data_IF_275667338715
#
_entry.id   IF_275667338715
#
_cell.length_a   1.000
_cell.length_b   1.000
_cell.length_c   1.000
_cell.angle_alpha   90.00
_cell.angle_beta   90.00
_cell.angle_gamma   90.00
#
_symmetry.space_group_name_H-M   'P 1'
#
loop_
_entity.id
_entity.type
_entity.pdbx_description
1 polymer ?
#
# COMPACT_ATOMS: atom_id res chain seq x y z
N UNK A 1 2.80 0.92 40.53
CA UNK A 1 3.86 -0.18 39.79
C UNK A 1 3.46 -0.26 38.58
N UNK A 2 4.42 -0.13 37.72
CA UNK A 2 4.56 -0.02 36.49
C UNK A 2 3.92 -1.65 35.89
N UNK A 3 3.22 -1.70 35.00
CA UNK A 3 2.75 -2.82 34.47
C UNK A 3 3.83 -3.23 33.29
N UNK A 4 5.35 -3.51 33.44
CA UNK A 4 6.00 -4.00 32.35
C UNK A 4 5.42 -4.52 30.81
N UNK A 5 4.89 -5.14 31.10
CA UNK A 5 4.53 -5.75 29.60
C UNK A 5 3.65 -4.80 28.90
N UNK A 6 2.73 -4.39 29.25
CA UNK A 6 1.95 -2.90 28.93
C UNK A 6 3.09 -1.76 28.42
N UNK A 7 3.65 -1.77 29.19
CA UNK A 7 5.17 -0.98 28.96
C UNK A 7 5.74 -0.95 27.27
N UNK A 8 6.12 -2.78 27.59
CA UNK A 8 6.15 -3.33 26.29
C UNK A 8 5.89 -3.16 25.05
N UNK A 9 4.32 -3.78 25.10
CA UNK A 9 3.06 -3.54 24.15
C UNK A 9 3.02 -2.59 23.99
N UNK A 10 3.56 -1.25 24.44
CA UNK A 10 3.08 0.49 23.73
C UNK A 10 3.55 0.65 22.84
N UNK A 11 4.49 0.26 22.50
CA UNK A 11 5.14 0.83 20.93
C UNK A 11 6.56 1.81 21.25
N UNK A 12 6.41 2.32 22.70
CA UNK A 12 7.88 2.70 23.16
C UNK A 12 9.12 3.00 23.28
N UNK A 13 9.25 1.27 22.64
CA UNK A 13 10.63 0.81 22.60
C UNK A 13 11.12 0.53 21.39
N UNK A 14 10.36 0.50 20.49
CA UNK A 14 10.38 0.86 19.41
C UNK A 14 10.75 2.20 18.28
N UNK A 15 9.90 3.12 19.01
CA UNK A 15 9.50 4.53 18.94
C UNK A 15 11.33 5.63 19.51
N UNK A 16 11.81 4.84 20.46
CA UNK A 16 13.18 5.09 20.83
C UNK A 16 14.22 4.33 20.43
N UNK A 17 14.17 3.04 19.55
CA UNK A 17 15.21 3.24 18.78
C UNK A 17 15.02 3.74 17.48
N UNK A 18 13.91 4.07 16.77
CA UNK A 18 14.11 4.83 15.55
C UNK A 18 14.01 6.39 15.61
N UNK A 19 14.33 6.14 17.03
CA UNK A 19 14.27 8.42 17.39
C UNK A 19 13.21 9.23 17.55
N UNK A 20 12.24 8.30 17.43
CA UNK A 20 10.93 9.36 17.26
C UNK A 20 10.43 9.59 18.81
N UNK A 21 10.96 10.04 19.79
CA UNK A 21 10.51 10.21 21.29
C UNK A 21 11.19 11.28 21.78
N UNK A 22 10.27 12.11 22.53
CA UNK A 22 10.97 13.24 23.11
C UNK A 22 11.68 12.88 24.22
N UNK A 23 12.53 13.80 24.36
CA UNK A 23 13.66 13.62 25.56
C UNK A 23 13.37 13.35 26.82
N UNK A 24 11.65 13.89 27.13
CA UNK A 24 11.57 13.19 28.64
C UNK A 24 11.11 11.51 28.48
N UNK A 25 10.43 11.25 27.33
CA UNK A 25 10.32 9.65 27.05
C UNK A 25 11.56 8.92 27.01
N UNK A 26 12.54 9.27 25.91
CA UNK A 26 13.95 8.86 26.08
C UNK A 26 14.89 8.67 27.83
N UNK A 27 14.43 9.31 28.67
CA UNK A 27 14.56 9.02 29.76
C UNK A 27 14.18 8.46 30.49
N UNK A 28 13.23 8.42 30.73
CA UNK A 28 11.89 7.47 31.02
C UNK A 28 12.29 5.89 30.78
N UNK A 29 12.82 5.73 29.25
CA UNK A 29 13.15 4.78 28.94
C UNK A 29 14.48 3.94 29.44
N UNK A 30 15.49 5.44 29.28
CA UNK A 30 16.63 4.87 30.05
C UNK A 30 17.14 4.52 31.18
N UNK A 31 15.65 5.14 32.25
CA UNK A 31 15.15 4.70 33.93
C UNK A 31 14.82 3.40 34.16
N UNK A 32 13.88 3.38 33.09
CA UNK A 32 12.87 1.90 33.30
C UNK A 32 14.02 0.52 32.52
N UNK A 33 14.73 0.63 31.85
CA UNK A 33 15.59 0.22 31.44
C UNK A 33 16.83 -0.58 32.41
N UNK A 34 17.20 0.33 33.37
CA UNK A 34 18.05 -0.42 34.36
C UNK A 34 17.75 -0.28 35.60
N UNK A 35 16.21 -0.05 35.82
CA UNK A 35 15.47 -1.12 36.79
C UNK A 35 14.28 -2.25 36.32
N UNK A 36 13.70 -2.24 35.53
CA UNK A 36 13.05 -3.46 35.07
C UNK A 36 14.13 -4.41 33.41
N UNK A 37 14.83 -5.33 34.01
CA UNK A 37 15.46 -5.98 32.81
C UNK A 37 14.92 -6.90 31.83
N UNK A 38 13.58 -7.04 31.84
CA UNK A 38 13.04 -7.13 30.58
C UNK A 38 12.93 -6.01 29.60
N UNK A 39 12.42 -5.21 30.32
CA UNK A 39 12.67 -3.38 28.92
C UNK A 39 13.94 -3.55 28.46
N UNK A 40 14.91 -3.89 29.12
CA UNK A 40 16.40 -3.86 28.50
C UNK A 40 16.37 -4.82 27.66
N UNK A 41 15.78 -6.54 28.03
CA UNK A 41 16.14 -7.40 26.90
C UNK A 41 15.28 -7.32 26.06
N UNK A 42 13.59 -6.56 26.05
CA UNK A 42 13.14 -6.24 24.49
C UNK A 42 13.91 -4.93 23.98
N UNK A 43 14.71 -4.47 24.19
CA UNK A 43 15.44 -3.42 23.17
C UNK A 43 16.44 -4.07 22.72
N UNK A 44 17.15 -4.78 23.81
CA UNK A 44 18.58 -5.41 23.11
C UNK A 44 18.11 -6.41 21.83
N UNK A 45 16.92 -7.23 21.80
CA UNK A 45 16.46 -7.71 20.77
C UNK A 45 15.27 -7.28 19.49
N UNK A 46 15.13 -5.85 19.97
CA UNK A 46 14.48 -5.28 19.02
C UNK A 46 15.93 -4.70 18.31
N UNK A 47 16.81 -4.01 18.91
CA UNK A 47 17.93 -3.66 17.95
C UNK A 47 18.62 -4.98 17.40
N UNK A 48 18.84 -5.94 18.18
CA UNK A 48 19.41 -6.98 17.02
C UNK A 48 18.68 -6.94 15.55
N UNK A 49 17.68 -6.77 15.74
CA UNK A 49 15.97 -7.18 14.49
C UNK A 49 16.40 -5.75 13.71
N UNK A 50 16.99 -4.96 14.00
CA UNK A 50 17.21 -3.56 13.35
C UNK A 50 18.51 -3.60 12.78
N UNK A 51 19.59 -4.37 13.48
CA UNK A 51 21.01 -4.57 12.69
C UNK A 51 20.84 -5.45 11.79
N UNK A 52 20.37 -6.69 12.20
CA UNK A 52 20.02 -7.51 10.91
C UNK A 52 19.09 -7.02 9.53
N UNK A 53 18.07 -6.26 9.79
CA UNK A 53 17.46 -5.59 8.76
C UNK A 53 18.60 -4.76 7.90
N UNK A 54 19.21 -3.90 8.59
CA UNK A 54 20.65 -2.52 7.92
C UNK A 54 21.08 -3.66 7.75
N UNK A 55 21.94 -4.82 8.10
CA UNK A 55 22.65 -5.51 7.44
C UNK A 55 22.50 -6.01 6.13
N UNK A 56 21.46 -6.39 5.96
CA UNK A 56 20.73 -7.14 4.67
C UNK A 56 19.99 -6.13 3.59
N UNK A 57 20.40 -5.22 3.88
CA UNK A 57 20.00 -3.54 2.91
C UNK A 57 21.09 -2.42 3.04
N UNK A 58 22.28 -3.42 3.10
CA UNK A 58 23.42 -2.25 2.99
C UNK A 58 23.77 -1.57 2.17
N UNK A 59 23.82 -0.75 1.79
CA UNK A 59 24.45 0.16 0.51
C UNK A 59 25.83 0.72 0.37
N UNK A 60 26.47 0.36 -0.44
CA UNK A 60 28.24 0.70 -0.28
C UNK A 60 28.52 2.55 -0.33
N UNK A 61 29.31 2.64 0.76
CA UNK A 61 29.48 3.82 0.88
C UNK A 61 29.88 5.03 0.30
N UNK A 62 30.31 6.37 0.06
CA UNK A 62 31.24 6.77 -0.78
C UNK A 62 32.52 6.73 -0.36
N UNK A 63 33.68 6.18 -1.15
CA UNK A 63 35.55 5.93 -0.77
C UNK A 63 36.17 6.95 0.09
N UNK A 64 35.19 8.02 -0.58
CA UNK A 64 36.14 9.23 0.16
C UNK A 64 35.62 9.92 1.85
N UNK A 65 34.32 8.75 2.07
CA UNK A 65 34.12 9.44 3.41
C UNK A 65 35.06 8.85 4.71
N UNK A 66 34.93 7.40 4.26
CA UNK A 66 36.71 6.82 5.44
C UNK A 66 37.57 8.17 6.15
N UNK A 67 38.28 8.69 5.09
CA UNK A 67 39.34 9.53 5.12
C UNK A 67 38.58 10.79 6.01
N UNK A 68 37.58 10.91 5.92
CA UNK A 68 37.05 12.37 6.19
C UNK A 68 36.76 12.08 7.89
N UNK A 69 36.24 10.94 7.80
CA UNK A 69 36.01 10.45 9.51
C UNK A 69 37.37 10.50 10.20
N UNK A 70 38.25 9.83 9.58
CA UNK A 70 39.76 9.25 10.36
C UNK A 70 39.71 10.88 10.27
N UNK A 71 40.22 12.01 9.81
CA UNK A 71 40.56 13.06 9.62
C UNK A 71 39.90 14.40 10.74
N UNK A 72 38.62 13.84 11.06
CA UNK A 72 37.72 14.43 12.36
C UNK A 72 38.00 13.94 13.91
N UNK A 73 38.33 12.26 13.67
CA UNK A 73 38.61 11.43 14.85
C UNK A 73 39.91 12.39 15.41
N UNK A 74 40.06 13.53 16.34
CA UNK A 74 41.61 13.48 17.19
C UNK A 74 41.33 12.48 18.18
N UNK A 75 41.94 11.67 18.08
CA UNK A 75 42.74 11.06 19.43
C UNK A 75 43.60 11.79 20.44
N UNK A 76 43.14 12.33 21.47
CA UNK A 76 44.08 13.05 22.02
C UNK A 76 44.45 11.83 23.28
N UNK A 77 45.29 11.03 23.10
CA UNK A 77 46.70 11.18 23.62
C UNK A 77 46.90 12.13 24.46
N UNK A 78 46.64 12.82 25.46
CA UNK A 78 46.78 13.54 26.68
C UNK A 78 45.38 14.01 27.77
N UNK A 79 45.40 13.88 28.78
CA UNK A 79 44.85 14.03 29.83
C UNK A 79 45.30 15.64 29.62
N UNK A 80 44.40 16.27 29.92
CA UNK A 80 44.62 17.66 30.70
C UNK A 80 44.71 17.33 32.53
N UNK A 81 45.79 17.33 33.16
CA UNK A 81 45.85 17.46 34.44
C UNK A 81 45.24 18.54 35.38
N UNK A 82 44.41 17.97 36.24
CA UNK A 82 43.23 18.88 36.73
C UNK A 82 44.26 19.69 37.53
N UNK A 83 44.68 21.12 37.69
CA UNK A 83 45.37 22.16 38.38
C UNK A 83 44.13 22.39 39.25
N UNK A 84 44.10 21.49 40.56
CA UNK A 84 43.63 22.94 41.45
C UNK A 84 44.50 23.90 42.19
N UNK A 85 43.40 24.85 41.66
CA UNK A 85 43.59 26.49 42.07
C UNK A 85 43.39 26.69 43.54
N UNK A 86 44.40 26.98 44.40
CA UNK A 86 43.66 27.57 45.87
C UNK A 86 43.04 29.08 46.09
N UNK A 87 41.98 28.06 46.95
CA UNK A 87 41.01 29.91 47.75
C UNK A 87 41.92 30.18 48.69
N UNK A 88 42.00 31.54 48.34
CA UNK A 88 42.44 32.45 49.31
C UNK A 88 41.34 33.74 49.72
N UNK A 89 40.57 33.60 50.98
CA UNK A 89 39.92 34.14 51.29
C UNK A 89 39.93 35.85 51.63
N UNK A 90 39.84 36.84 51.05
CA UNK A 90 39.32 38.01 51.24
C UNK A 90 38.12 38.61 51.45
N UNK A 91 38.08 39.46 52.49
CA UNK A 91 36.91 39.23 53.17
C UNK A 91 36.42 40.97 52.67
N UNK A 92 35.07 40.91 52.30
CA UNK A 92 33.96 42.22 52.07
C UNK A 92 34.82 43.42 51.42
N UNK A 93 34.01 43.76 50.41
CA UNK A 93 32.88 44.42 49.73
C UNK A 93 32.15 43.99 48.71
N UNK A 94 30.66 43.74 48.25
CA UNK A 94 30.22 44.06 47.67
C UNK A 94 29.23 44.77 47.43
N UNK A 95 28.54 45.39 46.41
CA UNK A 95 27.55 46.07 46.78
C UNK A 95 26.07 45.45 46.37
N UNK A 96 25.51 45.61 47.55
CA UNK A 96 24.29 44.53 47.65
C UNK A 96 23.15 45.33 46.10
N UNK A 97 23.36 44.28 44.87
CA UNK A 97 22.16 44.68 43.96
C UNK A 97 20.92 44.20 45.35
N UNK A 98 19.65 44.81 44.74
CA UNK A 98 18.34 44.24 45.49
C UNK A 98 18.28 43.03 44.03
N UNK A 99 18.33 41.79 44.65
CA UNK A 99 17.48 40.65 43.89
C UNK A 99 15.94 40.69 43.84
N UNK A 100 15.47 41.90 43.14
CA UNK A 100 13.72 41.81 42.55
C UNK A 100 13.40 40.28 41.78
N UNK A 101 13.83 39.13 42.40
CA UNK A 101 13.29 37.97 42.23
C UNK A 101 11.66 38.25 42.01
N UNK A 102 11.36 39.41 41.38
CA UNK A 102 9.88 38.85 40.02
C UNK A 102 9.60 37.72 39.64
N UNK A 103 10.11 36.25 40.30
CA UNK A 103 9.79 35.15 40.17
C UNK A 103 8.85 35.66 38.55
N UNK A 104 8.79 35.71 37.54
CA UNK A 104 7.43 35.89 36.63
C UNK A 104 7.00 34.72 36.48
N UNK A 105 5.98 34.85 37.37
CA UNK A 105 4.70 33.30 37.33
C UNK A 105 4.32 32.76 36.26
N UNK A 106 5.15 32.38 35.25
CA UNK A 106 5.03 32.09 33.58
C UNK A 106 4.27 30.87 34.32
N UNK A 107 2.94 30.67 33.50
CA UNK A 107 1.97 30.39 33.97
C UNK A 107 1.43 28.92 33.76
N UNK A 108 2.41 28.15 34.65
CA UNK A 108 2.87 26.94 34.08
C UNK A 108 1.53 26.08 33.58
N UNK A 109 0.60 26.52 34.60
CA UNK A 109 -0.64 26.01 34.63
C UNK A 109 -1.52 26.01 32.72
N UNK A 110 -1.04 27.12 32.31
CA UNK A 110 -1.55 27.22 30.62
C UNK A 110 -0.80 26.20 29.62
N UNK A 111 0.49 25.90 29.92
CA UNK A 111 1.63 25.19 29.31
C UNK A 111 0.96 23.68 29.89
N UNK A 112 0.66 23.48 30.91
CA UNK A 112 0.78 21.38 31.64
C UNK A 112 -0.90 21.47 31.25
N UNK A 113 -1.81 22.37 30.72
CA UNK A 113 -3.18 22.56 30.38
C UNK A 113 -3.40 21.74 28.88
N UNK A 114 -2.65 22.71 28.21
CA UNK A 114 -1.94 22.94 26.68
C UNK A 114 -1.31 21.89 25.87
N UNK A 115 -0.69 21.17 27.12
CA UNK A 115 0.41 19.49 26.83
C UNK A 115 -0.47 18.83 26.82
N UNK A 116 -1.56 18.43 27.94
CA UNK A 116 -2.55 17.52 27.92
C UNK A 116 -3.36 17.26 26.76
N UNK A 117 -4.16 18.66 26.20
CA UNK A 117 -5.13 18.74 25.26
C UNK A 117 -4.31 18.39 23.89
N UNK A 118 -2.82 18.70 23.69
CA UNK A 118 -1.87 17.71 22.50
C UNK A 118 -1.67 16.77 22.90
N UNK A 119 -1.67 15.79 23.93
CA UNK A 119 -1.72 14.68 23.68
C UNK A 119 -2.84 13.67 23.40
N UNK A 120 -4.03 14.53 24.11
CA UNK A 120 -5.67 14.06 24.02
C UNK A 120 -5.58 14.44 22.50
N UNK A 121 -5.18 15.21 21.75
CA UNK A 121 -5.77 15.58 20.38
C UNK A 121 -4.49 14.31 19.31
N UNK A 122 -3.40 14.23 19.44
CA UNK A 122 -2.84 13.32 19.24
C UNK A 122 -3.53 12.13 19.40
N UNK A 123 -3.48 11.61 20.80
CA UNK A 123 -4.06 10.02 20.43
C UNK A 123 -4.95 10.01 19.56
N UNK A 124 -6.07 11.18 19.86
CA UNK A 124 -7.64 11.05 19.17
C UNK A 124 -6.69 10.68 17.09
N UNK A 125 -6.37 11.78 16.98
CA UNK A 125 -6.07 11.73 15.76
C UNK A 125 -4.78 10.58 15.19
N UNK A 126 -4.19 9.79 16.17
CA UNK A 126 -3.90 8.64 15.86
C UNK A 126 -4.75 7.28 16.02
N UNK A 127 -4.86 7.34 16.57
CA UNK A 127 -6.65 6.40 16.75
C UNK A 127 -7.47 6.56 15.22
N UNK A 128 -7.85 7.87 15.02
CA UNK A 128 -8.62 8.11 13.76
C UNK A 128 -7.74 7.34 12.60
N UNK A 129 -6.74 7.86 12.39
CA UNK A 129 -5.46 7.56 11.55
C UNK A 129 -5.17 6.05 11.39
N UNK A 130 -5.57 5.20 12.78
CA UNK A 130 -4.99 3.78 12.40
C UNK A 130 -6.34 3.07 11.90
N UNK A 131 -7.95 3.56 12.54
CA UNK A 131 -8.92 3.69 11.80
C UNK A 131 -9.07 3.34 10.19
N UNK A 132 -8.40 4.95 9.61
CA UNK A 132 -8.51 4.91 8.20
C UNK A 132 -7.42 4.06 7.39
N UNK A 133 -6.79 3.42 8.19
CA UNK A 133 -5.78 2.66 7.49
C UNK A 133 -6.22 1.25 7.65
N UNK A 134 -6.66 0.75 8.48
CA UNK A 134 -7.23 -0.14 9.05
C UNK A 134 -8.52 -0.62 7.47
N UNK A 135 -9.50 0.20 7.39
CA UNK A 135 -10.40 0.30 7.06
C UNK A 135 -9.99 0.18 5.26
N UNK A 136 -8.72 1.10 4.88
CA UNK A 136 -8.13 0.85 3.67
C UNK A 136 -7.26 -0.07 3.27
N UNK A 137 -6.56 -0.76 4.34
CA UNK A 137 -6.11 -2.12 4.16
C UNK A 137 -6.99 -2.90 3.91
N UNK A 138 -8.05 -3.51 4.54
CA UNK A 138 -9.26 -3.93 4.27
C UNK A 138 -10.08 -4.30 2.84
N UNK A 139 -10.18 -3.23 2.59
CA UNK A 139 -10.96 -2.75 1.14
C UNK A 139 -9.97 -2.97 0.03
N UNK A 140 -8.69 -2.99 0.40
CA UNK A 140 -7.42 -3.08 -1.01
C UNK A 140 -7.74 -4.41 -0.93
N UNK A 141 -7.68 -5.66 0.25
CA UNK A 141 -7.76 -6.82 0.22
C UNK A 141 -9.00 -7.50 -0.24
N UNK A 142 -10.09 -6.95 0.01
CA UNK A 142 -11.12 -7.53 -0.68
C UNK A 142 -10.98 -6.82 -2.07
N UNK A 143 -10.65 -5.82 -2.54
CA UNK A 143 -10.34 -5.63 -4.51
C UNK A 143 -9.29 -6.61 -5.00
N UNK A 144 -7.80 -6.98 -4.09
CA UNK A 144 -7.03 -7.90 -4.49
C UNK A 144 -7.55 -9.25 -4.89
N UNK A 145 -8.78 -9.74 -3.66
CA UNK A 145 -8.89 -10.94 -3.75
C UNK A 145 -9.79 -11.16 -5.05
N UNK A 146 -10.83 -10.04 -5.21
CA UNK A 146 -12.04 -10.19 -5.78
C UNK A 146 -10.99 -10.19 -7.91
N UNK A 147 -10.07 -9.06 -8.00
CA UNK A 147 -9.22 -9.44 -9.00
C UNK A 147 -8.14 -10.85 -8.97
N UNK A 148 -8.26 -10.82 -7.83
CA UNK A 148 -7.58 -12.72 -7.80
C UNK A 148 -8.55 -13.67 -8.30
N UNK A 149 -9.51 -13.40 -7.88
CA UNK A 149 -10.62 -14.76 -7.98
C UNK A 149 -11.64 -14.50 -9.54
N UNK A 150 -11.28 -13.11 -10.16
CA UNK A 150 -11.24 -12.83 -11.96
C UNK A 150 -10.39 -13.76 -12.47
N UNK A 151 -9.34 -13.51 -12.37
CA UNK A 151 -7.68 -14.14 -13.15
C UNK A 151 -8.04 -15.63 -12.78
N UNK A 152 -8.27 -16.21 -11.34
CA UNK A 152 -8.92 -17.57 -11.46
C UNK A 152 -9.75 -18.31 -12.13
N UNK A 153 -10.41 -17.56 -12.45
CA UNK A 153 -12.16 -17.66 -13.46
C UNK A 153 -11.88 -18.03 -14.73
N UNK A 154 -10.72 -16.87 -15.00
CA UNK A 154 -10.09 -16.98 -16.80
C UNK A 154 -9.25 -18.14 -16.35
N UNK A 155 -7.79 -18.42 -15.70
CA UNK A 155 -7.40 -19.46 -15.55
C UNK A 155 -7.99 -20.90 -15.55
N UNK A 156 -9.13 -21.00 -15.14
CA UNK A 156 -9.52 -22.77 -15.53
C UNK A 156 -9.35 -22.99 -16.83
N UNK A 157 -8.80 -24.45 -16.26
CA UNK A 157 -7.93 -25.40 -17.33
C UNK A 157 -8.93 -25.52 -18.08
N UNK A 158 -10.59 -25.77 -18.40
CA UNK A 158 -11.63 -25.97 -19.33
C UNK A 158 -12.08 -24.56 -20.01
N UNK A 159 -11.49 -23.62 -19.32
CA UNK A 159 -11.43 -22.06 -20.42
C UNK A 159 -11.00 -22.38 -22.13
N UNK A 160 -11.70 -22.08 -22.82
CA UNK A 160 -11.24 -21.99 -24.34
C UNK A 160 -11.07 -20.63 -24.71
N UNK A 161 -9.85 -19.55 -25.31
CA UNK A 161 -9.63 -18.90 -25.74
C UNK A 161 -10.11 -18.90 -27.12
N UNK A 162 -10.94 -18.18 -27.94
CA UNK A 162 -11.28 -18.04 -28.96
C UNK A 162 -11.15 -16.49 -29.58
N UNK A 163 -10.22 -16.77 -30.71
CA UNK A 163 -9.94 -15.09 -31.04
C UNK A 163 -10.90 -14.77 -32.11
N UNK A 164 -11.57 -13.92 -32.49
CA UNK A 164 -12.32 -13.94 -33.61
C UNK A 164 -11.20 -12.73 -34.30
N UNK A 165 -11.40 -12.83 -35.80
CA UNK A 165 -10.63 -12.09 -36.52
C UNK A 165 -11.32 -11.39 -37.20
N UNK A 166 -11.01 -10.07 -37.60
CA UNK A 166 -11.84 -9.44 -38.41
C UNK A 166 -12.11 -10.30 -39.92
N UNK A 167 -13.49 -9.48 -40.46
CA UNK A 167 -13.32 -9.96 -41.75
C UNK A 167 -13.31 -8.85 -43.08
N UNK A 168 -13.78 -9.47 -44.36
CA UNK A 168 -13.07 -8.55 -45.48
C UNK A 168 -13.58 -6.65 -44.50
N UNK A 169 -15.23 -6.87 -44.73
CA UNK A 169 -15.48 -5.23 -43.95
C UNK A 169 -14.75 -4.86 -42.77
N UNK A 170 -14.01 -5.55 -42.15
CA UNK A 170 -13.09 -4.92 -40.93
C UNK A 170 -11.83 -5.68 -40.48
N UNK A 171 -11.25 -5.57 -41.76
CA UNK A 171 -9.65 -6.73 -41.35
C UNK A 171 -8.87 -6.17 -39.94
N UNK A 172 -9.01 -4.46 -39.45
CA UNK A 172 -8.06 -4.98 -38.47
C UNK A 172 -9.22 -4.99 -36.91
N UNK A 173 -10.28 -5.48 -37.49
CA UNK A 173 -11.40 -5.85 -36.12
C UNK A 173 -10.83 -6.80 -35.53
N UNK A 174 -10.74 -6.82 -34.01
CA UNK A 174 -10.31 -8.23 -33.30
C UNK A 174 -11.16 -8.26 -31.71
N UNK A 175 -11.72 -9.21 -31.62
CA UNK A 175 -12.52 -9.78 -30.26
C UNK A 175 -11.91 -11.52 -29.30
N UNK A 176 -11.95 -11.27 -28.54
CA UNK A 176 -11.40 -12.02 -27.56
C UNK A 176 -12.35 -12.81 -27.07
N UNK A 177 -13.21 -14.04 -27.28
CA UNK A 177 -14.02 -14.55 -26.28
C UNK A 177 -13.28 -15.88 -25.46
N UNK A 178 -13.54 -15.81 -24.22
CA UNK A 178 -13.61 -17.03 -23.23
C UNK A 178 -14.71 -17.61 -23.21
N UNK A 179 -14.67 -19.25 -23.48
CA UNK A 179 -16.12 -20.56 -23.38
C UNK A 179 -15.51 -20.90 -22.59
N UNK A 180 -16.11 -21.21 -21.34
CA UNK A 180 -16.24 -22.98 -20.96
C UNK A 180 -17.19 -24.07 -21.48
N UNK A 181 -16.81 -24.94 -21.76
CA UNK A 181 -17.78 -25.93 -22.11
C UNK A 181 -18.48 -26.86 -21.27
N UNK A 182 -18.04 -26.65 -20.13
CA UNK A 182 -18.13 -27.62 -19.29
C UNK A 182 -19.23 -26.63 -18.17
N UNK A 183 -19.05 -24.98 -17.80
CA UNK A 183 -20.04 -24.59 -17.39
C UNK A 183 -20.77 -23.98 -18.38
N UNK A 184 -20.68 -23.83 -19.47
CA UNK A 184 -21.44 -22.97 -20.67
C UNK A 184 -21.25 -21.42 -20.33
N UNK A 185 -20.58 -20.98 -19.67
CA UNK A 185 -20.22 -19.45 -19.45
C UNK A 185 -19.20 -18.87 -20.38
N UNK A 186 -19.97 -17.48 -21.21
CA UNK A 186 -19.18 -16.73 -22.08
C UNK A 186 -18.56 -15.61 -21.63
N UNK A 187 -17.39 -15.77 -21.80
CA UNK A 187 -16.50 -14.10 -21.78
C UNK A 187 -16.69 -13.37 -22.77
N UNK A 188 -16.75 -11.92 -23.13
CA UNK A 188 -15.73 -11.22 -24.25
C UNK A 188 -15.15 -10.12 -23.48
N UNK A 189 -13.97 -9.97 -24.48
CA UNK A 189 -13.34 -8.85 -24.59
C UNK A 189 -12.95 -7.93 -25.47
N UNK A 190 -13.12 -7.05 -25.66
CA UNK A 190 -12.98 -6.23 -27.04
C UNK A 190 -11.90 -5.85 -27.51
N UNK A 191 -10.54 -6.53 -28.29
CA UNK A 191 -9.53 -5.92 -28.39
C UNK A 191 -9.02 -4.52 -29.98
N UNK A 192 -10.20 -4.79 -30.67
CA UNK A 192 -9.76 -3.47 -31.66
C UNK A 192 -11.66 -4.13 -32.45
N UNK A 193 -12.56 -3.30 -32.25
CA UNK A 193 -13.77 -3.02 -32.82
C UNK A 193 -13.70 -1.08 -32.99
N UNK A 194 -14.75 -1.27 -34.26
CA UNK A 194 -14.94 1.08 -34.57
C UNK A 194 -15.92 0.92 -33.45
N UNK A 195 -16.11 1.93 -33.39
CA UNK A 195 -17.08 2.81 -32.30
C UNK A 195 -18.53 2.48 -32.93
N UNK A 196 -19.68 1.98 -32.73
CA UNK A 196 -20.89 1.55 -33.24
C UNK A 196 -21.52 3.53 -33.31
N UNK A 197 -22.38 4.09 -33.86
CA UNK A 197 -23.18 4.97 -33.98
C UNK A 197 -24.30 4.57 -32.90
N UNK A 198 -24.77 6.20 -32.17
CA UNK A 198 -26.06 5.77 -31.08
C UNK A 198 -27.07 5.06 -31.33
N UNK A 199 -27.42 4.57 -32.50
CA UNK A 199 -28.19 3.94 -32.80
C UNK A 199 -28.40 2.46 -33.21
N UNK A 200 -27.02 1.88 -32.96
CA UNK A 200 -26.40 0.49 -33.30
C UNK A 200 -25.62 -0.30 -32.33
N UNK A 201 -25.46 -1.58 -32.03
CA UNK A 201 -24.60 -2.05 -30.70
C UNK A 201 -24.28 -3.39 -31.51
N UNK A 202 -23.04 -3.51 -31.22
CA UNK A 202 -22.58 -5.13 -31.34
C UNK A 202 -23.13 -6.49 -30.60
N UNK A 203 -23.74 -7.39 -31.35
CA UNK A 203 -24.11 -8.40 -30.68
C UNK A 203 -23.26 -10.01 -30.96
N UNK A 204 -22.91 -10.61 -29.75
CA UNK A 204 -22.25 -11.88 -29.79
C UNK A 204 -23.14 -13.00 -30.59
N UNK A 205 -22.70 -14.18 -31.53
CA UNK A 205 -23.51 -15.32 -31.68
C UNK A 205 -22.27 -16.50 -31.35
N UNK A 206 -22.74 -17.56 -31.06
CA UNK A 206 -22.22 -18.71 -31.24
C UNK A 206 -23.09 -19.52 -32.59
N UNK A 207 -22.49 -20.45 -33.10
CA UNK A 207 -22.54 -21.13 -33.96
C UNK A 207 -22.74 -22.52 -33.20
N UNK A 208 -23.96 -23.07 -32.91
CA UNK A 208 -24.47 -24.51 -32.54
C UNK A 208 -24.71 -25.17 -33.48
N UNK A 209 -24.80 -26.39 -34.02
CA UNK A 209 -25.20 -27.27 -34.81
C UNK A 209 -25.09 -26.73 -36.29
N UNK A 210 -24.63 -25.49 -36.55
CA UNK A 210 -24.57 -24.87 -37.44
C UNK A 210 -25.52 -23.78 -37.96
N UNK A 211 -25.97 -23.49 -36.45
CA UNK A 211 -27.59 -22.20 -36.44
C UNK A 211 -26.92 -21.33 -35.10
N UNK A 212 -27.00 -20.19 -35.58
CA UNK A 212 -26.07 -18.80 -34.76
C UNK A 212 -27.38 -18.29 -33.76
N UNK A 213 -26.54 -18.85 -32.21
CA UNK A 213 -27.39 -18.44 -31.20
C UNK A 213 -27.40 -17.15 -30.84
N UNK A 214 -27.83 -16.29 -30.10
CA UNK A 214 -27.76 -15.05 -29.85
C UNK A 214 -27.54 -15.39 -28.50
N UNK A 215 -26.08 -14.52 -27.90
CA UNK A 215 -25.26 -14.67 -26.82
C UNK A 215 -25.39 -13.23 -26.16
N UNK A 216 -26.04 -12.40 -26.66
CA UNK A 216 -26.30 -10.58 -26.41
C UNK A 216 -25.57 -9.97 -26.59
N UNK A 217 -25.83 -8.73 -26.42
CA UNK A 217 -25.11 -7.56 -27.00
C UNK A 217 -24.39 -7.15 -25.93
N UNK A 218 -22.94 -6.20 -26.37
CA UNK A 218 -22.05 -5.71 -25.32
C UNK A 218 -21.63 -4.29 -25.82
N UNK A 219 -20.83 -3.88 -25.25
CA UNK A 219 -20.06 -2.42 -25.13
C UNK A 219 -18.75 -2.84 -25.76
N UNK A 220 -18.28 -1.95 -26.53
CA UNK A 220 -16.84 -1.74 -27.04
C UNK A 220 -15.87 -1.45 -25.32
N UNK A 221 -15.33 -2.42 -24.96
CA UNK A 221 -14.77 -2.62 -23.85
C UNK A 221 -13.85 -3.59 -23.72
N UNK A 222 -12.46 -3.16 -23.10
CA UNK A 222 -11.21 -4.29 -23.00
C UNK A 222 -11.92 -4.76 -21.70
N UNK A 223 -12.28 -4.42 -20.61
CA UNK A 223 -12.91 -5.27 -19.70
C UNK A 223 -13.67 -6.67 -20.32
N UNK A 224 -13.27 -7.81 -19.60
CA UNK A 224 -14.31 -8.57 -19.76
C UNK A 224 -15.78 -8.91 -19.44
N UNK A 225 -16.33 -8.78 -20.47
CA UNK A 225 -17.94 -9.19 -20.10
C UNK A 225 -18.60 -10.35 -19.91
N UNK A 226 -19.72 -10.25 -19.27
CA UNK A 226 -20.25 -11.41 -19.48
C UNK A 226 -21.26 -11.75 -20.32
N UNK A 227 -21.24 -12.90 -20.84
CA UNK A 227 -22.45 -13.07 -22.26
C UNK A 227 -23.56 -13.89 -21.59
N UNK A 228 -24.71 -14.75 -22.56
CA UNK A 228 -25.52 -15.74 -22.42
C UNK A 228 -24.41 -16.61 -22.55
N UNK A 229 -25.45 -17.84 -21.67
CA UNK A 229 -24.38 -19.05 -21.88
C UNK A 229 -24.88 -19.95 -22.79
N UNK A 230 -23.92 -20.63 -23.58
CA UNK A 230 -23.65 -21.60 -24.65
C UNK A 230 -23.67 -22.52 -24.81
N UNK A 231 -24.11 -23.34 -24.94
CA UNK A 231 -23.70 -24.70 -25.57
C UNK A 231 -22.34 -25.48 -26.36
N UNK A 232 -21.97 -26.44 -26.85
CA UNK A 232 -21.39 -27.21 -27.93
C UNK A 232 -21.18 -25.70 -28.94
N UNK A 233 -20.71 -24.64 -28.85
CA UNK A 233 -19.72 -24.01 -29.91
C UNK A 233 -19.07 -24.20 -30.72
N UNK A 234 -19.10 -23.83 -32.58
CA UNK A 234 -18.24 -24.57 -33.51
C UNK A 234 -17.43 -23.29 -33.34
N UNK A 235 -18.14 -22.13 -33.43
CA UNK A 235 -17.60 -20.78 -33.67
C UNK A 235 -18.10 -19.64 -33.16
N UNK A 236 -18.33 -18.61 -33.14
CA UNK A 236 -18.35 -17.55 -32.37
C UNK A 236 -18.13 -16.22 -33.78
N UNK A 237 -18.97 -15.29 -33.60
CA UNK A 237 -18.85 -14.27 -34.50
C UNK A 237 -19.84 -13.05 -34.04
N UNK A 238 -19.62 -11.93 -34.21
CA UNK A 238 -19.78 -10.53 -33.77
C UNK A 238 -20.67 -9.68 -34.86
N UNK A 239 -21.83 -9.30 -35.00
CA UNK A 239 -22.24 -8.31 -36.17
C UNK A 239 -22.43 -7.06 -35.32
N UNK A 240 -22.46 -6.34 -36.81
CA UNK A 240 -23.11 -4.98 -35.75
C UNK A 240 -24.85 -4.64 -35.94
N UNK A 241 -25.39 -4.50 -34.97
CA UNK A 241 -27.32 -4.44 -34.86
C UNK A 241 -27.49 -3.15 -34.54
N UNK A 242 -28.78 -3.44 -34.67
CA UNK A 242 -29.76 -2.20 -33.79
C UNK A 242 -29.80 -1.80 -32.24
N UNK A 243 -29.56 -0.92 -31.62
CA UNK A 243 -29.69 -0.97 -30.40
C UNK A 243 -30.20 -1.72 -29.72
N UNK A 244 -30.08 -2.81 -28.93
CA UNK A 244 -30.77 -4.17 -28.15
C UNK A 244 -30.90 -5.43 -28.75
N UNK A 245 -30.20 -5.05 -30.33
CA UNK A 245 -29.67 -6.47 -30.67
C UNK A 245 -31.20 -7.13 -31.67
N UNK A 246 -30.60 -7.92 -32.47
CA UNK A 246 -31.65 -8.39 -33.34
C UNK A 246 -31.97 -10.15 -33.01
N UNK A 247 -33.21 -10.71 -33.76
CA UNK A 247 -33.38 -12.12 -33.39
C UNK A 247 -32.46 -13.47 -33.82
N UNK A 248 -31.92 -12.92 -35.22
CA UNK A 248 -31.00 -13.32 -36.21
C UNK A 248 -30.43 -12.08 -36.73
N UNK A 249 -28.57 -13.00 -36.77
CA UNK A 249 -27.94 -12.17 -37.50
C UNK A 249 -27.76 -11.25 -38.83
N UNK A 250 -27.59 -9.99 -39.09
CA UNK A 250 -27.45 -9.67 -40.33
C UNK A 250 -26.18 -9.98 -41.14
N UNK A 251 -25.92 -10.82 -41.56
CA UNK A 251 -24.53 -11.36 -41.91
C UNK A 251 -23.87 -10.01 -42.64
N UNK A 252 -24.82 -9.12 -43.57
CA UNK A 252 -23.99 -8.28 -44.31
C UNK A 252 -22.82 -7.24 -43.43
N UNK A 253 -23.62 -7.33 -41.71
CA UNK A 253 -23.28 -6.53 -40.97
C UNK A 253 -22.04 -7.41 -39.90
N UNK A 254 -21.48 -8.55 -40.39
CA UNK A 254 -20.44 -9.41 -39.57
C UNK A 254 -19.31 -8.53 -39.59
N UNK A 255 -18.62 -8.63 -38.67
CA UNK A 255 -17.24 -7.99 -38.08
C UNK A 255 -16.03 -8.44 -37.87
N UNK A 256 -15.90 -9.91 -36.92
CA UNK A 256 -15.43 -10.46 -36.90
C UNK A 256 -16.31 -12.16 -36.37
N UNK A 257 -15.38 -13.22 -36.97
CA UNK A 257 -15.78 -14.50 -37.04
C UNK A 257 -14.22 -15.17 -36.25
N UNK A 258 -14.30 -16.51 -35.25
CA UNK A 258 -13.42 -17.36 -35.22
C UNK A 258 -14.38 -18.57 -34.88
N UNK A 259 -13.44 -19.88 -35.17
CA UNK A 259 -13.36 -21.25 -34.63
C UNK A 259 -13.28 -21.38 -33.51
N UNK A 260 -14.27 -22.40 -33.03
CA UNK A 260 -13.60 -22.92 -31.59
C UNK A 260 -12.03 -23.76 -32.05
N UNK A 261 -11.28 -23.98 -31.50
CA UNK A 261 -10.19 -25.31 -31.80
C UNK A 261 -11.02 -26.50 -31.05
N UNK A 262 -11.07 -27.46 -31.52
CA UNK A 262 -11.66 -29.06 -31.32
C UNK A 262 -10.43 -29.53 -30.88
#
# INVERSE_FOLDING_TARGET
MINVKEYIESGILEDYLSGNVSDQERREVDCLSKIYPEIRTELDSLSDTIERFAFANKVAAPAALKSKIMAQLTFADDEPETQVEQVVEEEDNVPVLPLNSRANSFQWGWVAAASVVALVGSVVYFNARLDTLSTTVAQQQNEIKAQTTQIAQLNDANNQFVTLKGVEKSPNSSVRVVWNPKTQEVQLSVLSLPTPSADKQYQLWALVGGKPVDLGVFDVSTAFQKMKTTGQAEAFAVTLEKKGGNPTPHLEELYVMGKVAG
#
